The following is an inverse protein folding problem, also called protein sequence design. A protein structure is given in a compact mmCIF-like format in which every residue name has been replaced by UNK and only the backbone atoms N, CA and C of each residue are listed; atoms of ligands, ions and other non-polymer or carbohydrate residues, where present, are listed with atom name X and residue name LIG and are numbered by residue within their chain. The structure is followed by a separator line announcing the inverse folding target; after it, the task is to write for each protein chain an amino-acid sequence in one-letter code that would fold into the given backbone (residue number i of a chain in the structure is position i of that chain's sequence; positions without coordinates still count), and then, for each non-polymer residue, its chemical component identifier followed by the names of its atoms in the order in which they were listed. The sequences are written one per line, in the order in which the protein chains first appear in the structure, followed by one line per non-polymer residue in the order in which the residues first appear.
data_IF_944527518486
#
_entry.id   IF_944527518486
#
_cell.length_a   1.000
_cell.length_b   1.000
_cell.length_c   1.000
_cell.angle_alpha   90.00
_cell.angle_beta   90.00
_cell.angle_gamma   90.00
#
_symmetry.space_group_name_H-M   'P 1'
#
loop_
_entity.id
_entity.type
_entity.pdbx_description
1 polymer ?
#
# COMPACT_ATOMS: atom_id res chain seq x y z
N UNK A 1 7.83 7.03 -39.61
CA UNK A 1 6.37 7.23 -39.22
C UNK A 1 6.17 6.53 -37.81
N UNK A 2 5.86 7.46 -37.16
CA UNK A 2 5.40 7.08 -35.57
C UNK A 2 4.24 6.82 -35.36
N UNK A 3 3.54 5.49 -35.68
CA UNK A 3 2.21 5.93 -34.97
C UNK A 3 1.27 5.96 -33.59
N UNK A 4 1.34 7.28 -33.74
CA UNK A 4 0.63 7.92 -32.55
C UNK A 4 -0.40 6.82 -32.57
N UNK A 5 -0.48 5.96 -31.10
CA UNK A 5 -1.49 5.22 -30.57
C UNK A 5 -2.41 6.09 -29.67
N UNK A 6 -3.63 6.69 -30.31
CA UNK A 6 -4.54 6.90 -29.60
C UNK A 6 -5.07 6.38 -28.96
N UNK A 7 -4.80 6.60 -27.52
CA UNK A 7 -5.49 6.00 -26.11
C UNK A 7 -6.69 6.66 -25.91
N UNK A 8 -7.84 5.58 -26.33
CA UNK A 8 -9.52 5.85 -26.62
C UNK A 8 -9.72 5.55 -24.91
N UNK A 9 -9.68 7.22 -24.21
CA UNK A 9 -10.09 6.98 -22.89
C UNK A 9 -11.70 6.43 -22.58
N UNK A 10 -11.28 5.51 -21.57
CA UNK A 10 -12.34 4.42 -21.29
C UNK A 10 -13.67 5.34 -20.43
N UNK A 11 -14.45 5.95 -20.37
CA UNK A 11 -15.37 6.45 -19.50
C UNK A 11 -15.80 5.31 -18.56
N UNK A 12 -15.72 5.45 -17.14
CA UNK A 12 -15.77 4.47 -16.47
C UNK A 12 -17.04 5.07 -15.64
N UNK A 13 -17.59 5.67 -15.29
CA UNK A 13 -18.76 7.08 -14.63
C UNK A 13 -20.07 6.02 -14.42
N UNK A 14 -20.14 4.77 -15.69
CA UNK A 14 -21.40 4.48 -15.95
C UNK A 14 -21.45 2.77 -14.43
N UNK A 15 -20.37 2.85 -14.16
CA UNK A 15 -19.50 1.23 -13.68
C UNK A 15 -20.02 1.90 -12.02
N UNK A 16 -19.92 0.77 -11.39
CA UNK A 16 -20.64 0.80 -10.01
C UNK A 16 -18.94 1.51 -9.50
N UNK A 17 -20.10 2.73 -8.10
CA UNK A 17 -18.24 2.92 -7.34
C UNK A 17 -17.69 2.14 -6.11
N UNK A 18 -16.96 1.32 -6.52
CA UNK A 18 -16.31 0.35 -5.30
C UNK A 18 -15.23 1.43 -4.77
N UNK A 19 -14.80 2.26 -4.45
CA UNK A 19 -14.07 3.34 -3.37
C UNK A 19 -14.59 4.75 -3.69
N UNK A 20 -15.00 5.26 -2.71
CA UNK A 20 -15.10 6.53 -1.71
C UNK A 20 -14.53 6.69 -1.02
N UNK A 21 -14.30 7.93 -1.22
CA UNK A 21 -13.30 9.16 -0.06
C UNK A 21 -14.05 10.79 -0.14
N UNK A 22 -14.80 10.90 0.46
CA UNK A 22 -15.36 11.97 0.76
C UNK A 22 -14.70 12.81 2.13
N UNK A 23 -14.45 14.55 1.75
CA UNK A 23 -13.71 15.15 2.86
C UNK A 23 -12.90 14.59 3.60
N UNK A 24 -11.73 13.40 3.14
CA UNK A 24 -11.13 13.13 4.03
C UNK A 24 -9.68 14.09 4.39
N UNK A 25 -9.39 14.18 5.67
CA UNK A 25 -8.48 14.58 6.52
C UNK A 25 -7.38 13.88 7.26
N UNK A 26 -6.48 14.33 7.38
CA UNK A 26 -5.19 13.33 8.10
C UNK A 26 -4.22 14.09 8.81
N UNK A 27 -4.47 14.15 10.17
CA UNK A 27 -3.19 15.16 10.58
C UNK A 27 -2.61 13.80 11.86
N UNK A 28 -0.65 14.27 11.64
CA UNK A 28 -0.45 13.78 13.10
C UNK A 28 0.37 14.70 13.91
N UNK A 29 0.20 13.91 14.94
CA UNK A 29 0.75 14.75 16.21
C UNK A 29 2.63 14.49 16.36
N UNK A 30 3.23 15.29 15.85
CA UNK A 30 4.97 15.77 15.83
C UNK A 30 5.08 15.73 17.10
N UNK A 31 6.06 15.12 17.64
CA UNK A 31 6.21 15.74 19.48
C UNK A 31 7.24 16.72 18.55
N UNK A 32 7.26 17.95 19.45
CA UNK A 32 8.09 18.91 19.65
C UNK A 32 8.98 18.63 21.07
N UNK A 33 9.95 18.32 20.55
CA UNK A 33 11.36 18.31 21.51
C UNK A 33 11.08 17.98 23.36
N UNK A 34 11.58 16.80 23.13
CA UNK A 34 10.99 16.53 24.69
C UNK A 34 11.97 16.88 25.76
N UNK A 35 11.05 17.66 26.67
CA UNK A 35 11.50 18.48 27.75
C UNK A 35 12.30 17.71 28.77
N UNK A 36 13.88 17.46 28.17
CA UNK A 36 15.15 16.93 29.37
C UNK A 36 14.88 17.26 30.53
N UNK A 37 13.64 16.70 31.45
CA UNK A 37 13.72 17.29 32.91
C UNK A 37 12.12 17.78 33.05
N UNK A 38 12.12 17.21 34.39
CA UNK A 38 10.66 17.81 35.20
C UNK A 38 10.56 19.51 35.75
N UNK A 39 11.59 20.01 35.50
CA UNK A 39 11.18 21.35 35.37
C UNK A 39 11.08 22.30 34.05
N UNK A 40 11.47 21.57 33.14
CA UNK A 40 11.23 22.01 31.70
C UNK A 40 9.94 21.80 31.38
N UNK A 41 9.27 20.52 32.02
CA UNK A 41 8.09 20.04 31.44
C UNK A 41 7.29 20.94 32.41
N UNK A 42 7.44 21.23 33.79
CA UNK A 42 6.40 22.17 34.36
C UNK A 42 6.36 23.26 33.77
N UNK A 43 7.27 24.31 32.68
CA UNK A 43 7.59 25.17 32.72
C UNK A 43 6.83 25.46 31.33
N UNK A 44 6.66 24.18 30.77
CA UNK A 44 6.44 24.41 29.42
C UNK A 44 4.41 23.98 30.01
N UNK A 45 4.07 23.38 30.56
CA UNK A 45 2.54 23.29 31.08
C UNK A 45 1.90 24.82 31.42
N UNK A 46 3.09 25.06 32.84
CA UNK A 46 2.34 26.56 32.89
C UNK A 46 2.42 27.93 31.52
N UNK A 47 3.29 27.55 30.46
CA UNK A 47 2.98 28.50 29.12
C UNK A 47 1.87 28.22 28.15
N UNK A 48 1.44 26.44 28.52
CA UNK A 48 0.52 26.56 27.47
C UNK A 48 1.20 25.69 26.24
N UNK A 49 1.99 25.47 26.42
CA UNK A 49 3.06 25.22 25.25
C UNK A 49 2.61 23.68 25.16
N UNK A 50 2.07 22.90 24.17
CA UNK A 50 1.47 22.11 23.97
C UNK A 50 2.72 20.95 23.17
N UNK A 51 3.37 20.18 23.68
CA UNK A 51 4.45 19.26 23.26
C UNK A 51 4.80 18.62 22.18
N UNK A 52 3.47 18.56 21.22
CA UNK A 52 3.33 18.20 19.91
C UNK A 52 3.14 19.29 19.04
N UNK A 53 3.13 19.24 17.69
CA UNK A 53 2.74 20.37 16.63
C UNK A 53 1.91 19.60 16.20
N UNK A 54 1.01 19.84 15.50
CA UNK A 54 -0.26 19.00 14.54
C UNK A 54 0.79 19.64 13.22
N UNK A 55 0.53 18.37 12.62
CA UNK A 55 1.25 18.46 11.32
C UNK A 55 -0.01 17.86 9.87
N UNK A 56 -0.73 18.67 9.32
CA UNK A 56 -2.00 18.20 8.33
C UNK A 56 -1.34 17.61 7.26
N UNK A 57 -1.24 16.70 7.19
CA UNK A 57 -0.58 15.73 5.95
C UNK A 57 -1.64 15.63 4.92
N UNK A 58 -2.93 15.11 4.97
CA UNK A 58 -4.33 15.21 3.96
C UNK A 58 -5.28 16.34 4.47
N UNK A 59 -5.93 17.26 3.69
CA UNK A 59 -6.69 18.30 3.45
C UNK A 59 -7.54 17.59 2.57
N UNK A 60 -9.12 17.52 3.15
CA UNK A 60 -9.80 17.57 2.08
C UNK A 60 -10.26 17.12 1.00
N UNK A 61 -9.64 15.84 1.35
CA UNK A 61 -9.63 15.58 -0.15
C UNK A 61 -10.33 14.31 -0.51
N UNK A 62 -11.35 14.45 -1.52
CA UNK A 62 -12.22 13.58 -2.33
C UNK A 62 -12.32 13.46 -3.72
N UNK A 63 -12.49 11.78 -3.45
CA UNK A 63 -12.52 11.31 -5.16
C UNK A 63 -13.45 10.24 -4.72
N UNK A 64 -13.61 8.94 -6.38
CA UNK A 64 -14.30 8.22 -6.52
C UNK A 64 -13.58 7.30 -7.39
N UNK A 65 -13.55 6.00 -7.08
CA UNK A 65 -13.37 4.37 -7.97
C UNK A 65 -14.17 4.06 -8.92
N UNK A 66 -14.44 3.70 -10.07
CA UNK A 66 -15.40 2.96 -10.18
C UNK A 66 -14.38 1.54 -10.61
N UNK A 67 -15.28 0.52 -10.63
CA UNK A 67 -15.17 -1.09 -10.95
C UNK A 67 -14.64 -0.64 -12.38
N UNK A 68 -13.34 -1.31 -12.47
CA UNK A 68 -12.10 -1.64 -13.85
C UNK A 68 -11.90 -0.82 -14.04
N UNK A 69 -11.69 0.43 -12.88
CA UNK A 69 -10.42 1.57 -13.00
C UNK A 69 -9.64 1.32 -12.60
N UNK A 70 -8.50 1.89 -13.45
CA UNK A 70 -7.12 1.98 -12.95
C UNK A 70 -7.17 3.70 -12.81
N UNK A 71 -6.83 3.99 -10.94
CA UNK A 71 -7.23 5.21 -10.91
C UNK A 71 -5.32 5.20 -9.72
N UNK A 72 -4.71 6.41 -10.64
CA UNK A 72 -3.50 7.20 -10.27
C UNK A 72 -3.23 7.71 -9.69
N UNK A 73 -2.80 8.00 -7.91
CA UNK A 73 -2.07 8.86 -7.20
C UNK A 73 -1.32 9.51 -7.36
N UNK A 74 -0.68 10.56 -8.13
CA UNK A 74 0.60 10.94 -8.28
C UNK A 74 0.70 12.38 -7.52
N UNK A 75 2.14 12.86 -7.16
CA UNK A 75 1.92 13.92 -6.38
C UNK A 75 3.80 14.01 -6.07
N UNK A 76 4.35 15.14 -5.25
CA UNK A 76 5.68 14.99 -4.76
C UNK A 76 5.71 14.17 -3.49
N UNK A 77 7.05 13.60 -3.21
CA UNK A 77 7.44 13.12 -1.78
C UNK A 77 7.54 13.76 -0.70
N UNK A 78 6.86 13.43 0.26
CA UNK A 78 6.09 13.63 1.09
C UNK A 78 4.34 14.56 1.41
N UNK A 79 3.95 14.38 -0.07
CA UNK A 79 2.61 15.01 -0.07
C UNK A 79 1.56 13.82 0.06
N UNK A 80 1.75 12.86 1.15
CA UNK A 80 0.72 12.16 1.61
C UNK A 80 0.27 11.11 0.96
N UNK A 81 0.90 10.69 0.03
CA UNK A 81 0.31 9.38 -0.96
C UNK A 81 0.62 8.26 -0.17
N UNK A 82 1.18 7.73 0.21
CA UNK A 82 1.29 6.67 1.56
C UNK A 82 0.27 7.03 2.36
N UNK A 83 0.01 8.06 2.88
CA UNK A 83 -0.99 8.22 4.20
C UNK A 83 -2.09 8.17 3.28
N UNK A 84 -2.89 8.56 2.51
CA UNK A 84 -3.69 8.47 1.64
C UNK A 84 -3.98 6.37 1.48
N UNK A 85 -3.24 5.99 1.09
CA UNK A 85 -3.52 4.64 0.78
C UNK A 85 -3.58 3.81 1.84
N UNK A 86 -2.85 4.22 3.30
CA UNK A 86 -3.18 3.68 4.37
C UNK A 86 -4.47 4.04 4.99
N UNK A 87 -5.23 5.06 4.32
CA UNK A 87 -6.47 5.29 5.08
C UNK A 87 -7.15 4.54 4.27
N UNK A 88 -7.25 4.36 3.17
CA UNK A 88 -8.09 3.38 1.87
C UNK A 88 -7.98 2.06 2.55
N UNK A 89 -6.94 1.48 2.71
CA UNK A 89 -6.45 0.35 3.37
C UNK A 89 -7.03 -0.04 4.88
N UNK A 90 -7.34 0.54 5.52
CA UNK A 90 -7.86 1.27 7.05
C UNK A 90 -6.99 1.04 7.99
N UNK A 91 -5.68 1.06 7.60
CA UNK A 91 -4.61 0.80 8.75
C UNK A 91 -4.43 2.63 9.40
N UNK A 92 -4.89 3.58 8.73
CA UNK A 92 -5.32 4.24 9.52
C UNK A 92 -6.72 4.69 9.18
N UNK A 93 -7.25 5.59 10.23
CA UNK A 93 -8.65 6.02 10.30
C UNK A 93 -8.33 8.21 9.73
N UNK A 94 -9.30 8.27 9.05
CA UNK A 94 -9.12 9.52 9.14
C UNK A 94 -9.86 10.54 10.22
N UNK A 95 -9.46 11.87 10.41
CA UNK A 95 -10.08 12.69 11.84
C UNK A 95 -11.11 13.56 10.90
N UNK A 96 -11.27 13.68 9.53
CA UNK A 96 -12.73 14.18 9.19
C UNK A 96 -12.58 13.54 7.89
N UNK A 97 -14.40 13.37 7.80
CA UNK A 97 -14.38 12.84 6.19
C UNK A 97 -14.58 11.05 6.67
N UNK A 98 -14.79 10.09 5.13
CA UNK A 98 -15.08 9.02 5.40
C UNK A 98 -14.65 8.50 3.86
N UNK A 99 -13.95 7.01 4.34
CA UNK A 99 -13.87 6.19 3.41
C UNK A 99 -14.82 5.39 3.34
N UNK A 100 -15.22 4.43 2.03
CA UNK A 100 -15.88 2.95 1.83
C UNK A 100 -15.37 2.96 0.53
N UNK A 101 -15.61 1.34 1.00
CA UNK A 101 -14.73 0.65 -0.11
C UNK A 101 -16.01 -0.80 0.01
N UNK A 102 -16.31 -0.94 -1.37
CA UNK A 102 -17.35 -2.30 -1.29
C UNK A 102 -16.22 -3.38 -2.37
N UNK A 103 -16.24 -4.44 -1.22
CA UNK A 103 -15.98 -5.55 -1.79
C UNK A 103 -14.60 -5.70 -1.12
N UNK A 104 -13.76 -6.86 -1.68
CA UNK A 104 -12.62 -7.55 -0.77
C UNK A 104 -11.33 -6.27 -1.38
N UNK A 105 -10.91 -5.39 -0.55
CA UNK A 105 -9.46 -4.85 -0.20
C UNK A 105 -8.26 -5.84 -0.57
N UNK A 106 -7.13 -5.94 -1.41
CA UNK A 106 -5.57 -6.24 -1.32
C UNK A 106 -4.96 -5.55 -1.19
N UNK A 107 -4.34 -4.58 -0.18
CA UNK A 107 -3.45 -3.58 -0.01
C UNK A 107 -2.25 -3.97 -0.20
N UNK A 108 -1.39 -3.40 -1.33
CA UNK A 108 0.11 -3.49 -1.36
C UNK A 108 1.02 -2.86 -1.29
N UNK A 109 1.17 -2.27 -0.13
CA UNK A 109 1.43 -0.93 0.20
C UNK A 109 3.05 -0.64 0.30
N UNK A 110 2.94 -2.12 1.19
CA UNK A 110 4.99 -2.27 1.59
C UNK A 110 5.02 -3.12 0.49
N UNK A 111 6.40 -3.41 -0.45
CA UNK A 111 6.54 -4.07 -1.59
C UNK A 111 7.56 -4.97 -0.53
N UNK A 112 7.05 -6.52 -0.43
CA UNK A 112 8.26 -7.42 0.36
C UNK A 112 7.53 -7.26 2.02
N UNK A 113 6.68 -6.67 2.38
CA UNK A 113 5.92 -6.76 3.80
C UNK A 113 5.84 -8.57 3.96
N UNK A 114 6.52 -9.24 5.07
CA UNK A 114 6.36 -10.41 5.33
C UNK A 114 7.05 -11.37 4.63
N UNK A 115 8.27 -11.13 3.30
CA UNK A 115 9.30 -12.58 2.65
C UNK A 115 10.02 -12.05 4.24
N UNK A 116 10.52 -13.20 4.13
CA UNK A 116 11.28 -13.99 4.99
C UNK A 116 13.17 -14.26 3.88
N UNK A 117 14.16 -13.32 4.07
CA UNK A 117 15.43 -13.23 3.46
C UNK A 117 15.59 -15.53 3.38
N UNK A 118 15.68 -15.47 4.94
CA UNK A 118 16.30 -17.06 5.20
C UNK A 118 15.45 -18.38 4.42
N UNK A 119 14.30 -17.70 3.96
CA UNK A 119 13.70 -18.74 3.24
C UNK A 119 13.42 -18.78 1.74
N UNK A 120 13.26 -19.83 0.88
CA UNK A 120 13.35 -20.00 0.00
C UNK A 120 11.89 -19.17 -1.25
N UNK A 121 12.56 -18.72 -1.85
CA UNK A 121 11.56 -18.29 -3.26
C UNK A 121 10.08 -19.02 -2.73
N UNK A 122 9.86 -20.12 -2.97
CA UNK A 122 8.72 -21.14 -3.07
C UNK A 122 7.84 -21.19 -1.45
N UNK A 123 8.57 -21.21 -0.13
CA UNK A 123 8.37 -21.06 0.75
C UNK A 123 7.88 -19.19 1.35
N UNK A 124 8.42 -18.63 0.55
CA UNK A 124 7.92 -16.70 0.54
C UNK A 124 6.72 -16.89 0.07
N UNK A 125 6.14 -17.98 -1.62
CA UNK A 125 5.33 -17.43 -1.55
C UNK A 125 3.99 -18.34 -1.01
N UNK A 126 3.73 -19.02 -0.22
CA UNK A 126 2.90 -19.57 1.01
C UNK A 126 3.23 -18.93 2.15
N UNK A 127 4.60 -18.41 2.64
CA UNK A 127 4.42 -17.67 3.70
C UNK A 127 3.53 -15.99 3.39
N UNK A 128 3.46 -15.51 2.39
CA UNK A 128 2.76 -14.48 1.99
C UNK A 128 1.16 -14.80 1.46
N UNK A 129 1.25 -15.79 0.67
CA UNK A 129 -0.33 -16.07 0.54
C UNK A 129 -0.82 -15.95 2.13
N UNK A 130 -0.09 -17.29 3.30
CA UNK A 130 -1.01 -16.92 4.13
C UNK A 130 -1.10 -15.73 4.60
N UNK A 131 -0.30 -14.97 4.54
CA UNK A 131 -0.74 -13.18 5.48
C UNK A 131 -1.66 -12.81 4.54
N UNK A 132 -1.92 -13.11 3.07
CA UNK A 132 -3.29 -12.32 2.42
C UNK A 132 -4.36 -13.26 2.93
N UNK A 133 -4.36 -14.05 3.80
CA UNK A 133 -5.38 -14.90 4.13
C UNK A 133 -5.84 -16.54 3.11
N UNK A 134 -5.08 -16.51 2.03
CA UNK A 134 -5.07 -18.32 1.38
C UNK A 134 -4.59 -19.34 2.33
N UNK A 135 -5.49 -20.64 2.02
CA UNK A 135 -5.50 -21.57 2.76
C UNK A 135 -3.95 -21.99 1.70
N UNK A 136 -3.35 -23.03 2.27
CA UNK A 136 -1.99 -23.89 1.68
C UNK A 136 -2.80 -24.42 0.54
N UNK A 137 -4.08 -25.02 0.46
CA UNK A 137 -4.23 -26.04 -0.87
C UNK A 137 -4.72 -24.55 -2.10
N UNK A 138 -5.38 -23.53 -1.76
CA UNK A 138 -5.61 -22.16 -2.41
C UNK A 138 -4.21 -21.81 -2.57
N UNK A 139 -2.90 -21.95 -2.49
CA UNK A 139 -1.92 -21.57 -2.88
C UNK A 139 -1.07 -22.53 -3.89
N UNK A 140 -1.10 -23.64 -3.71
CA UNK A 140 -0.91 -25.13 -4.44
C UNK A 140 -2.10 -24.62 -5.57
N UNK A 141 -2.77 -24.81 -5.50
CA UNK A 141 -3.70 -23.84 -7.05
C UNK A 141 -3.46 -22.97 -8.02
N UNK A 142 -2.64 -22.08 -7.50
CA UNK A 142 -2.54 -20.72 -7.93
C UNK A 142 -0.41 -20.55 -7.72
N UNK A 143 -0.24 -21.80 -7.54
CA UNK A 143 1.67 -21.25 -7.22
C UNK A 143 2.12 -21.57 -8.86
N UNK A 144 1.75 -22.62 -9.47
CA UNK A 144 2.14 -22.42 -11.01
C UNK A 144 2.08 -21.10 -11.86
N UNK A 145 0.77 -21.09 -11.52
CA UNK A 145 0.58 -19.18 -12.45
C UNK A 145 1.52 -18.17 -11.68
N UNK A 146 1.81 -18.24 -10.47
CA UNK A 146 2.77 -17.16 -9.40
C UNK A 146 3.93 -17.53 -10.06
N UNK A 147 4.63 -18.50 -10.40
CA UNK A 147 6.19 -18.28 -10.82
C UNK A 147 6.27 -18.43 -12.46
N UNK A 148 5.39 -18.64 -12.96
CA UNK A 148 5.46 -18.11 -14.40
C UNK A 148 5.39 -16.96 -14.50
N UNK A 149 4.15 -15.85 -13.89
CA UNK A 149 3.94 -15.25 -14.02
C UNK A 149 5.19 -14.11 -13.45
N UNK A 150 5.65 -14.33 -12.70
CA UNK A 150 7.17 -13.92 -11.85
C UNK A 150 8.40 -13.71 -12.80
N UNK A 151 8.33 -15.28 -13.74
CA UNK A 151 9.39 -15.55 -14.41
C UNK A 151 10.79 -16.11 -13.62
N UNK A 152 10.53 -16.74 -12.80
CA UNK A 152 11.38 -17.12 -11.89
C UNK A 152 11.56 -18.94 -10.94
N UNK A 153 11.21 -19.23 -12.27
CA UNK A 153 11.13 -20.99 -12.33
C UNK A 153 12.11 -21.62 -11.69
N UNK A 154 13.69 -21.22 -12.22
CA UNK A 154 14.67 -21.38 -11.71
C UNK A 154 15.32 -21.04 -10.60
N UNK A 155 14.78 -20.11 -10.09
CA UNK A 155 14.96 -19.75 -8.73
C UNK A 155 14.27 -19.84 -7.61
N UNK A 156 12.85 -20.66 -7.42
CA UNK A 156 11.96 -20.80 -6.62
C UNK A 156 13.01 -21.91 -5.03
N UNK A 157 13.46 -22.87 -5.84
CA UNK A 157 14.15 -23.32 -4.69
C UNK A 157 15.47 -22.78 -3.88
N UNK A 158 15.84 -21.19 -4.17
CA UNK A 158 16.89 -20.48 -3.87
C UNK A 158 16.24 -19.36 -2.96
N UNK A 159 17.57 -19.04 -1.67
CA UNK A 159 17.09 -18.45 -0.28
C UNK A 159 16.63 -16.85 -1.05
N UNK A 160 15.56 -16.44 -0.49
CA UNK A 160 15.14 -14.71 -1.23
C UNK A 160 16.40 -13.84 -1.01
N UNK A 161 17.48 -13.78 0.15
CA UNK A 161 18.64 -13.17 0.61
C UNK A 161 19.27 -13.21 -0.99
N UNK A 162 19.16 -13.82 -1.93
CA UNK A 162 19.81 -13.95 -2.90
C UNK A 162 19.31 -13.70 -4.32
N UNK A 163 18.38 -13.19 -4.70
CA UNK A 163 17.51 -12.22 -5.40
C UNK A 163 17.37 -11.12 -4.99
N UNK A 164 17.46 -10.64 -6.57
CA UNK A 164 17.47 -9.06 -6.79
C UNK A 164 16.52 -7.94 -5.95
N UNK A 165 16.54 -6.87 -5.95
CA UNK A 165 15.39 -6.34 -5.57
C UNK A 165 14.11 -6.42 -6.35
N UNK A 166 14.74 -6.34 -7.77
CA UNK A 166 13.64 -6.88 -9.31
C UNK A 166 12.56 -8.00 -8.72
N UNK A 167 13.68 -9.43 -8.40
CA UNK A 167 12.99 -10.71 -8.36
C UNK A 167 12.08 -10.68 -7.37
N UNK A 168 13.04 -10.03 -5.93
CA UNK A 168 11.45 -10.03 -4.37
C UNK A 168 10.49 -9.12 -4.96
N UNK A 169 10.49 -7.68 -5.53
CA UNK A 169 9.37 -7.31 -6.62
C UNK A 169 8.43 -8.02 -6.94
N UNK A 170 9.12 -8.46 -8.27
CA UNK A 170 8.12 -9.34 -9.23
C UNK A 170 7.64 -10.65 -8.56
N UNK A 171 7.75 -10.96 -7.72
CA UNK A 171 7.33 -12.64 -6.67
C UNK A 171 6.36 -12.15 -6.01
N UNK A 172 6.87 -10.76 -5.03
CA UNK A 172 5.77 -10.54 -4.12
C UNK A 172 4.35 -9.90 -4.85
N UNK A 173 4.45 -8.94 -5.73
CA UNK A 173 3.29 -8.41 -7.03
C UNK A 173 2.51 -9.94 -7.85
N UNK A 174 3.55 -11.39 -8.26
CA UNK A 174 2.66 -12.09 -8.08
C UNK A 174 1.83 -12.76 -7.77
N UNK A 175 2.18 -12.79 -6.26
CA UNK A 175 1.38 -13.28 -5.08
C UNK A 175 0.04 -12.35 -5.08
N UNK A 176 0.51 -11.23 -4.83
CA UNK A 176 -0.83 -10.09 -4.81
C UNK A 176 -1.70 -10.01 -6.05
N UNK A 177 -1.36 -10.25 -6.68
CA UNK A 177 -2.41 -10.11 -8.31
C UNK A 177 -3.51 -11.33 -8.09
N UNK A 178 -2.81 -12.60 -7.82
CA UNK A 178 -3.78 -13.79 -7.45
C UNK A 178 -4.75 -13.97 -6.12
N UNK A 179 -4.48 -12.66 -5.20
CA UNK A 179 -4.85 -12.83 -4.05
C UNK A 179 -6.70 -12.14 -4.86
N UNK A 180 -7.73 -13.03 -4.97
CA UNK A 180 -8.70 -12.45 -5.42
C UNK A 180 -9.57 -11.25 -4.53
N UNK A 181 -8.81 -10.62 -4.97
CA UNK A 181 -9.48 -8.99 -4.03
C UNK A 181 -10.30 -8.03 -5.46
N UNK A 182 -11.36 -7.56 -5.09
CA UNK A 182 -12.17 -6.46 -5.84
C UNK A 182 -11.42 -5.43 -6.33
N UNK A 183 -10.67 -5.05 -5.10
CA UNK A 183 -9.57 -3.17 -5.31
C UNK A 183 -8.49 -3.74 -5.14
N UNK A 184 -7.51 -3.49 -5.60
CA UNK A 184 -6.23 -3.60 -5.45
C UNK A 184 -5.42 -2.60 -5.42
N UNK A 185 -4.82 -2.61 -4.28
CA UNK A 185 -4.19 -0.84 -3.50
C UNK A 185 -2.37 -1.11 -3.61
N UNK A 186 -1.92 -0.30 -4.97
CA UNK A 186 -0.41 -0.61 -4.98
C UNK A 186 0.57 0.66 -4.82
N UNK A 187 1.15 0.32 -3.92
CA UNK A 187 2.15 1.47 -3.85
C UNK A 187 3.71 1.10 -4.72
N UNK A 188 3.80 2.19 -5.46
CA UNK A 188 5.38 1.72 -6.13
C UNK A 188 6.11 2.87 -5.86
N UNK A 189 6.33 2.11 -4.39
CA UNK A 189 7.68 3.37 -3.83
C UNK A 189 8.77 3.11 -4.69
N UNK A 190 10.00 4.05 -4.36
CA UNK A 190 10.73 4.05 -5.10
C UNK A 190 11.93 2.85 -4.25
N UNK A 191 12.34 2.04 -5.09
CA UNK A 191 13.16 0.96 -4.62
C UNK A 191 14.51 2.05 -4.25
N UNK A 192 14.83 1.49 -2.54
CA UNK A 192 15.70 2.72 -1.89
C UNK A 192 16.97 2.03 -2.93
N UNK A 193 17.78 2.96 -3.61
CA UNK A 193 19.32 2.50 -4.67
C UNK A 193 20.13 3.19 -3.19
#
# INVERSE_FOLDING_TARGET
MSEEKTIKKVDYSKNPVVLSASHVSKCFKLPTEQATGLKQAFINWARGIKGYKKQEVLKDISFEVHQGEFFGIVGRNGGGKSTLLKLISQIYYPENGSITVSGKLVPFIELGVGFNPELTGRENVYLNGSLLGFTHEEVDAMYDDIVEFAELEEFMDQKLKNYSSGMQVRLAFSVAIKAQGDILVLEIGRAHV
#
